data_IF_768823528541
#
_entry.id   IF_768823528541
#
_cell.length_a   1.000
_cell.length_b   1.000
_cell.length_c   1.000
_cell.angle_alpha   90.00
_cell.angle_beta   90.00
_cell.angle_gamma   90.00
#
_symmetry.space_group_name_H-M   'P 1'
#
loop_
_entity.id
_entity.type
_entity.pdbx_description
1 polymer ?
#
# COMPACT_ATOMS: atom_id res chain seq x y z
N UNK A 1 -22.18 4.58 8.43
CA UNK A 1 -22.50 4.73 7.20
C UNK A 1 -22.50 6.26 6.46
N UNK A 2 -21.31 6.48 6.17
CA UNK A 2 -21.26 8.09 5.01
C UNK A 2 -22.06 7.68 3.88
N UNK A 3 -23.40 8.13 3.95
CA UNK A 3 -23.86 8.29 2.59
C UNK A 3 -23.49 9.60 1.84
N UNK A 4 -22.52 9.67 0.79
CA UNK A 4 -21.99 10.87 0.51
C UNK A 4 -23.06 10.76 -0.79
N UNK A 5 -24.02 12.26 -0.95
CA UNK A 5 -24.57 12.38 -2.16
C UNK A 5 -23.48 13.13 -2.74
N UNK A 6 -22.95 12.17 -3.68
CA UNK A 6 -21.95 13.28 -4.97
C UNK A 6 -23.28 14.09 -5.83
N UNK A 7 -23.00 15.40 -6.35
CA UNK A 7 -23.94 15.93 -7.23
C UNK A 7 -23.53 15.08 -8.42
N UNK A 8 -22.05 15.37 -8.89
CA UNK A 8 -21.30 14.21 -10.24
C UNK A 8 -20.12 13.73 -10.19
N UNK A 9 -20.02 13.19 -10.65
CA UNK A 9 -18.56 11.67 -10.58
C UNK A 9 -17.87 12.69 -11.88
N UNK A 10 -16.66 12.67 -12.17
CA UNK A 10 -15.36 13.30 -13.19
C UNK A 10 -14.82 12.11 -13.55
N UNK A 11 -14.33 11.56 -14.90
CA UNK A 11 -13.42 11.17 -15.00
C UNK A 11 -12.18 11.12 -15.86
N UNK A 12 -11.06 11.19 -15.90
CA UNK A 12 -10.27 12.03 -16.81
C UNK A 12 -8.52 11.38 -16.79
N UNK A 13 -8.11 11.25 -17.94
CA UNK A 13 -6.34 10.90 -17.52
C UNK A 13 -5.57 11.60 -16.46
N UNK A 14 -4.90 10.40 -15.81
CA UNK A 14 -4.08 10.72 -14.89
C UNK A 14 -2.16 11.09 -15.34
N UNK A 15 -1.87 12.52 -14.59
CA UNK A 15 -0.75 13.21 -15.13
C UNK A 15 0.23 11.96 -14.36
N UNK A 16 1.37 11.89 -14.46
CA UNK A 16 2.12 11.06 -14.00
C UNK A 16 2.72 11.55 -12.32
N UNK A 17 2.34 13.18 -12.22
CA UNK A 17 2.65 13.95 -10.85
C UNK A 17 1.23 12.95 -10.06
N UNK A 18 0.04 13.13 -10.50
CA UNK A 18 -1.31 12.40 -9.75
C UNK A 18 -0.74 11.32 -9.46
N UNK A 19 -0.78 10.36 -10.45
CA UNK A 19 -0.02 8.77 -10.25
C UNK A 19 1.01 8.67 -8.93
N UNK A 20 2.36 9.48 -8.89
CA UNK A 20 3.12 9.91 -7.78
C UNK A 20 2.69 10.32 -6.56
N UNK A 21 1.76 11.54 -6.59
CA UNK A 21 0.36 11.80 -5.18
C UNK A 21 -0.05 10.56 -4.73
N UNK A 22 -0.79 9.62 -5.30
CA UNK A 22 -1.40 8.35 -4.83
C UNK A 22 -0.75 7.61 -4.49
N UNK A 23 0.54 7.07 -4.51
CA UNK A 23 1.36 6.25 -4.25
C UNK A 23 2.02 6.72 -2.95
N UNK A 24 2.17 5.47 -2.15
CA UNK A 24 2.82 5.66 -0.52
C UNK A 24 3.94 5.24 -0.87
N UNK A 25 4.74 4.72 -2.07
CA UNK A 25 6.14 4.66 -2.12
C UNK A 25 5.67 3.69 -3.66
N UNK A 26 7.42 3.26 -3.63
CA UNK A 26 7.79 2.80 -4.91
C UNK A 26 8.04 0.92 -4.57
N UNK A 27 7.81 0.07 -5.67
CA UNK A 27 7.88 -1.43 -5.50
C UNK A 27 8.60 -1.53 -6.58
N UNK A 28 10.08 -1.79 -6.10
CA UNK A 28 11.26 -2.28 -6.50
C UNK A 28 11.70 -3.33 -7.10
N UNK A 29 11.14 -4.47 -6.38
CA UNK A 29 11.55 -5.82 -6.57
C UNK A 29 9.84 -6.68 -7.09
N UNK A 30 9.98 -7.63 -7.79
CA UNK A 30 8.67 -9.08 -8.15
C UNK A 30 8.63 -9.68 -6.98
N UNK A 31 9.51 -9.91 -5.46
CA UNK A 31 9.04 -10.78 -4.78
C UNK A 31 7.84 -10.57 -3.97
N UNK A 32 7.12 -11.28 -3.78
CA UNK A 32 5.81 -10.68 -2.96
C UNK A 32 5.94 -11.47 -1.40
N UNK A 33 6.00 -12.84 -0.82
CA UNK A 33 6.08 -12.98 0.44
C UNK A 33 6.86 -14.11 0.39
N UNK A 34 7.93 -14.00 1.93
CA UNK A 34 8.62 -15.11 2.24
C UNK A 34 7.93 -16.44 2.48
N UNK A 35 8.49 -17.49 1.65
CA UNK A 35 7.97 -18.66 1.50
C UNK A 35 8.09 -19.55 3.34
N UNK A 36 9.05 -19.00 4.25
CA UNK A 36 9.30 -19.70 5.27
C UNK A 36 8.60 -19.10 6.64
N UNK A 37 8.73 -17.81 6.38
CA UNK A 37 8.37 -16.65 7.29
C UNK A 37 6.94 -16.21 6.95
N UNK A 38 6.21 -16.40 6.34
CA UNK A 38 5.09 -16.10 5.23
C UNK A 38 5.39 -13.89 5.71
N UNK A 39 5.86 -13.49 5.74
CA UNK A 39 6.07 -12.03 6.08
C UNK A 39 6.60 -11.59 4.65
N UNK A 40 5.72 -10.11 4.58
CA UNK A 40 6.24 -9.68 2.66
C UNK A 40 7.76 -9.85 2.57
N UNK A 41 8.08 -9.32 1.30
CA UNK A 41 9.44 -9.30 1.21
C UNK A 41 9.47 -7.44 1.47
N UNK A 42 10.45 -6.59 1.59
CA UNK A 42 10.96 -5.93 1.25
C UNK A 42 11.20 -5.18 0.54
N UNK A 43 10.37 -3.62 -0.12
CA UNK A 43 10.13 -3.19 -1.25
C UNK A 43 9.65 -4.02 -2.67
N UNK A 44 9.25 -5.29 -2.09
CA UNK A 44 8.12 -6.29 -3.11
C UNK A 44 6.71 -5.75 -3.01
N UNK A 45 5.81 -6.46 -3.91
CA UNK A 45 4.52 -6.22 -4.25
C UNK A 45 3.78 -6.38 -3.08
N UNK A 46 3.97 -6.82 -1.76
CA UNK A 46 3.42 -6.80 -0.81
C UNK A 46 3.85 -6.31 0.62
N UNK A 47 4.97 -5.04 0.29
CA UNK A 47 5.97 -4.52 1.23
C UNK A 47 4.69 -3.74 2.54
N UNK A 48 5.01 -4.09 3.50
CA UNK A 48 4.28 -3.42 5.12
C UNK A 48 4.78 -1.77 4.80
N UNK A 49 5.31 -1.43 3.84
CA UNK A 49 6.16 0.30 3.60
C UNK A 49 5.13 1.12 3.22
N UNK A 50 4.70 0.61 2.24
CA UNK A 50 4.26 0.92 1.12
C UNK A 50 2.48 0.97 1.36
N UNK A 51 1.85 -0.69 1.61
CA UNK A 51 0.76 -1.06 1.64
C UNK A 51 0.30 -0.81 3.17
N UNK A 52 0.79 -0.89 3.90
CA UNK A 52 0.24 -1.10 5.50
C UNK A 52 0.47 -2.03 6.31
N UNK A 53 1.03 -2.21 7.60
CA UNK A 53 0.97 -3.26 8.38
C UNK A 53 0.20 -5.00 7.90
N UNK A 54 0.42 -6.06 7.92
CA UNK A 54 -0.70 -7.00 7.90
C UNK A 54 -1.13 -7.15 8.93
N UNK A 55 -0.84 -6.76 10.30
CA UNK A 55 -1.62 -6.68 11.56
C UNK A 55 -1.97 -5.44 12.44
N UNK A 56 -2.91 -5.22 12.80
CA UNK A 56 -3.68 -3.91 13.51
C UNK A 56 -2.03 -3.76 14.77
N UNK A 57 -1.80 -2.42 14.83
CA UNK A 57 -0.38 -2.03 15.60
C UNK A 57 0.53 -2.69 15.30
N UNK A 58 0.76 -3.76 14.90
CA UNK A 58 2.81 -4.38 14.90
C UNK A 58 2.97 -4.17 13.49
N UNK A 59 4.39 -3.80 13.68
CA UNK A 59 5.51 -3.35 12.34
C UNK A 59 6.09 -4.47 12.29
N UNK A 60 6.69 -4.07 11.11
CA UNK A 60 7.77 -5.34 10.21
C UNK A 60 8.44 -5.86 11.05
N UNK A 61 9.25 -5.34 11.85
CA UNK A 61 10.06 -5.56 12.84
C UNK A 61 10.21 -6.49 13.99
N UNK A 62 8.23 -6.25 14.26
CA UNK A 62 8.03 -6.93 15.61
C UNK A 62 8.29 -6.02 16.59
N UNK A 63 9.02 -5.06 16.48
CA UNK A 63 9.66 -3.95 17.62
C UNK A 63 8.00 -3.00 18.54
N UNK A 64 7.47 -2.90 17.83
CA UNK A 64 5.85 -2.25 17.94
C UNK A 64 4.83 -3.12 17.96
N UNK A 65 4.23 -3.09 18.82
CA UNK A 65 2.95 -3.95 18.94
C UNK A 65 2.07 -3.27 19.88
#
# INVERSE_FOLDING_TARGET
MSYATFDAIKIGIASPEMIREWSYGEVKKPETINYRTLKPERDGLFCERIFGPTKDWECHCGKYK
#
